data_IF_649729406275
#
_entry.id   IF_649729406275
#
_cell.length_a   1.000
_cell.length_b   1.000
_cell.length_c   1.000
_cell.angle_alpha   90.00
_cell.angle_beta   90.00
_cell.angle_gamma   90.00
#
_symmetry.space_group_name_H-M   'P 1'
#
loop_
_entity.id
_entity.type
_entity.pdbx_description
1 polymer ?
#
# COMPACT_ATOMS: atom_id res chain seq x y z
N UNK A 1 -32.42 41.22 -0.95
CA UNK A 1 -31.08 41.18 -1.90
C UNK A 1 -31.10 39.16 -1.54
N UNK A 2 -31.61 38.25 -2.27
CA UNK A 2 -31.58 37.03 -2.47
C UNK A 2 -30.30 36.43 -2.51
N UNK A 3 -28.77 36.13 -2.58
CA UNK A 3 -27.86 35.50 -2.91
C UNK A 3 -28.22 34.89 -4.08
N UNK A 4 -27.89 34.55 -5.51
CA UNK A 4 -28.33 33.55 -6.44
C UNK A 4 -28.03 32.21 -5.47
N UNK A 5 -28.40 30.87 -5.88
CA UNK A 5 -28.43 29.50 -5.15
C UNK A 5 -26.78 29.52 -6.03
N UNK A 6 -25.88 29.08 -5.50
CA UNK A 6 -24.20 28.09 -5.60
C UNK A 6 -24.79 27.18 -6.40
N UNK A 7 -24.45 27.11 -7.95
CA UNK A 7 -24.46 26.26 -8.70
C UNK A 7 -22.93 24.99 -8.31
N UNK A 8 -23.35 24.24 -7.42
CA UNK A 8 -22.34 23.29 -7.41
C UNK A 8 -21.76 22.39 -8.30
N UNK A 9 -20.75 22.02 -8.95
CA UNK A 9 -20.71 21.19 -9.45
C UNK A 9 -21.27 19.76 -9.15
N UNK A 10 -22.36 18.99 -9.70
CA UNK A 10 -23.08 17.87 -9.45
C UNK A 10 -21.88 16.65 -9.29
N UNK A 11 -20.95 16.88 -9.37
CA UNK A 11 -19.33 16.41 -9.03
C UNK A 11 -18.10 16.82 -9.21
N UNK A 12 -16.75 16.03 -8.26
CA UNK A 12 -15.93 16.66 -8.35
C UNK A 12 -14.79 16.04 -9.48
N UNK A 13 -14.99 14.86 -10.67
CA UNK A 13 -14.59 14.31 -11.16
C UNK A 13 -14.53 15.36 -12.66
N UNK A 14 -13.03 15.28 -13.19
CA UNK A 14 -12.95 15.58 -14.55
C UNK A 14 -12.98 14.57 -15.39
N UNK A 15 -13.05 15.37 -16.77
CA UNK A 15 -12.82 14.05 -17.66
C UNK A 15 -11.98 13.28 -17.66
N UNK A 16 -10.59 13.30 -17.27
CA UNK A 16 -9.51 12.69 -16.94
C UNK A 16 -9.41 11.59 -15.77
N UNK A 17 -10.06 12.20 -14.76
CA UNK A 17 -10.01 11.91 -13.62
C UNK A 17 -11.23 10.26 -13.50
N UNK A 18 -12.24 10.71 -14.64
CA UNK A 18 -13.06 9.11 -14.82
C UNK A 18 -12.60 8.46 -16.03
N UNK A 19 -12.09 8.94 -16.67
CA UNK A 19 -10.96 8.19 -17.87
C UNK A 19 -10.19 7.19 -17.17
N UNK A 20 -9.62 7.31 -16.38
CA UNK A 20 -8.46 6.98 -15.30
C UNK A 20 -8.91 6.08 -14.55
N UNK A 21 -10.68 6.45 -14.00
CA UNK A 21 -11.35 5.55 -13.15
C UNK A 21 -11.93 3.99 -13.95
N UNK A 22 -12.44 4.37 -15.03
CA UNK A 22 -12.44 3.53 -15.92
C UNK A 22 -11.71 2.35 -16.26
N UNK A 23 -10.31 3.69 -16.62
CA UNK A 23 -9.05 2.57 -16.88
C UNK A 23 -8.80 0.97 -15.37
N UNK A 24 -8.33 1.89 -14.67
CA UNK A 24 -8.31 1.40 -13.73
C UNK A 24 -9.45 0.18 -13.37
N UNK A 25 -10.97 -0.01 -13.22
CA UNK A 25 -11.81 -0.69 -13.30
C UNK A 25 -11.75 -2.29 -14.54
N UNK A 26 -10.81 -1.59 -15.61
CA UNK A 26 -11.48 -2.57 -16.43
C UNK A 26 -9.94 -3.22 -16.53
N UNK A 27 -8.54 -2.68 -16.15
CA UNK A 27 -7.38 -2.85 -15.64
C UNK A 27 -7.77 -4.25 -14.24
N UNK A 28 -8.33 -3.87 -13.12
CA UNK A 28 -8.53 -4.97 -12.61
C UNK A 28 -9.63 -6.33 -12.80
N UNK A 29 -10.75 -5.79 -13.72
CA UNK A 29 -11.47 -6.94 -14.31
C UNK A 29 -10.40 -7.95 -15.03
N UNK A 30 -9.03 -7.28 -16.00
CA UNK A 30 -8.92 -7.83 -16.46
C UNK A 30 -7.50 -8.85 -15.33
N UNK A 31 -7.15 -7.92 -14.78
CA UNK A 31 -6.26 -8.80 -13.91
C UNK A 31 -6.81 -9.98 -13.19
N UNK A 32 -8.61 -9.64 -12.46
CA UNK A 32 -9.19 -10.85 -11.77
C UNK A 32 -9.15 -12.13 -13.39
N UNK A 33 -9.74 -12.12 -14.35
CA UNK A 33 -9.63 -12.92 -15.42
C UNK A 33 -8.21 -13.72 -15.99
N UNK A 34 -7.37 -12.89 -16.28
CA UNK A 34 -6.04 -13.53 -16.63
C UNK A 34 -5.99 -14.66 -15.71
N UNK A 35 -5.39 -13.66 -14.10
CA UNK A 35 -5.15 -14.47 -12.84
C UNK A 35 -5.65 -15.34 -12.59
N UNK A 36 -7.24 -15.12 -12.22
CA UNK A 36 -7.34 -16.47 -11.85
C UNK A 36 -8.42 -17.72 -12.87
N UNK A 37 -8.33 -17.28 -14.36
CA UNK A 37 -9.08 -18.38 -14.97
C UNK A 37 -8.22 -18.65 -16.06
N UNK A 38 -7.24 -17.55 -16.58
CA UNK A 38 -6.36 -17.88 -17.72
C UNK A 38 -5.17 -18.46 -17.51
N UNK A 39 -3.93 -17.85 -16.18
CA UNK A 39 -3.22 -18.64 -15.76
C UNK A 39 -2.79 -19.88 -15.55
N UNK A 40 -2.30 -20.47 -16.01
CA UNK A 40 -2.00 -22.20 -15.84
C UNK A 40 -1.57 -22.77 -14.26
N UNK A 41 -1.72 -23.49 -13.60
CA UNK A 41 -1.37 -23.68 -12.25
C UNK A 41 -0.32 -24.21 -12.47
N UNK A 42 0.85 -23.74 -11.13
CA UNK A 42 2.10 -24.06 -10.95
C UNK A 42 2.44 -25.32 -10.22
N UNK A 43 3.41 -25.98 -10.90
CA UNK A 43 3.98 -27.31 -10.50
C UNK A 43 3.84 -27.27 -9.19
N UNK A 44 4.45 -26.41 -8.30
CA UNK A 44 4.66 -26.76 -6.97
C UNK A 44 3.31 -26.17 -5.87
N UNK A 45 3.07 -25.23 -6.56
CA UNK A 45 2.14 -24.67 -5.96
C UNK A 45 0.73 -25.07 -6.42
N UNK A 46 0.62 -25.22 -7.52
CA UNK A 46 -0.72 -25.84 -7.97
C UNK A 46 -1.66 -24.42 -8.39
N UNK A 47 -2.58 -24.19 -7.77
CA UNK A 47 -3.58 -23.14 -7.77
C UNK A 47 -3.74 -22.35 -6.54
N UNK A 48 -2.41 -22.51 -6.03
CA UNK A 48 -2.46 -21.20 -4.73
C UNK A 48 -1.37 -20.06 -5.62
N UNK A 49 -1.17 -20.71 -6.29
CA UNK A 49 -0.17 -19.28 -7.31
C UNK A 49 -0.87 -18.10 -7.87
N UNK A 50 -2.13 -18.37 -7.77
CA UNK A 50 -3.11 -17.38 -8.20
C UNK A 50 -3.04 -16.65 -7.65
N UNK A 51 -2.98 -16.64 -6.45
CA UNK A 51 -3.09 -15.74 -5.42
C UNK A 51 -1.54 -14.45 -5.60
N UNK A 52 -1.32 -14.84 -6.70
CA UNK A 52 0.24 -13.88 -7.04
C UNK A 52 -0.42 -12.53 -7.43
N UNK A 53 -1.18 -12.44 -7.95
CA UNK A 53 -2.15 -11.58 -8.93
C UNK A 53 -2.57 -10.64 -8.34
N UNK A 54 -3.07 -10.95 -7.24
CA UNK A 54 -3.47 -9.96 -6.00
C UNK A 54 -2.80 -9.33 -4.80
N UNK A 55 -2.15 -10.45 -4.54
CA UNK A 55 -1.46 -10.38 -3.29
C UNK A 55 0.21 -9.05 -3.64
N UNK A 56 0.85 -9.46 -4.84
CA UNK A 56 2.01 -9.22 -4.85
C UNK A 56 1.73 -7.70 -5.74
N UNK A 57 0.33 -7.27 -6.64
CA UNK A 57 0.03 -5.79 -6.76
C UNK A 57 -0.35 -5.19 -5.50
N UNK A 58 -0.92 -5.54 -4.50
CA UNK A 58 -1.62 -4.69 -3.18
C UNK A 58 0.09 -4.59 -2.54
N UNK A 59 1.20 -5.26 -2.59
CA UNK A 59 2.38 -5.08 -1.76
C UNK A 59 2.85 -3.70 -2.45
N UNK A 60 3.08 -4.05 -3.69
CA UNK A 60 3.63 -2.34 -4.32
C UNK A 60 2.83 -1.09 -4.15
N UNK A 61 1.39 -1.39 -4.06
CA UNK A 61 0.23 -0.54 -4.36
C UNK A 61 0.57 0.39 -2.63
N UNK A 62 1.04 -0.54 -1.88
CA UNK A 62 1.09 -0.13 -0.58
C UNK A 62 2.47 0.45 -0.23
N UNK A 63 3.65 0.10 -0.87
CA UNK A 63 4.87 0.93 -1.00
C UNK A 63 5.00 2.07 -1.44
N UNK A 64 4.02 2.31 -3.05
CA UNK A 64 4.08 3.52 -3.68
C UNK A 64 3.25 4.17 -2.82
N UNK A 65 2.07 4.53 -2.26
CA UNK A 65 1.26 5.26 -1.73
C UNK A 65 1.99 5.46 -0.42
N UNK A 66 2.52 4.16 0.49
CA UNK A 66 3.18 4.85 1.70
C UNK A 66 4.29 6.18 1.65
N UNK A 67 5.35 5.66 0.37
CA UNK A 67 6.41 6.60 -0.21
C UNK A 67 5.51 7.67 -0.87
N UNK A 68 4.41 8.00 -1.13
CA UNK A 68 4.09 9.56 -1.78
C UNK A 68 3.33 10.17 -0.35
N UNK A 69 3.08 9.41 0.54
CA UNK A 69 2.42 10.00 1.65
C UNK A 69 3.91 10.83 2.82
N UNK A 70 4.66 9.57 2.34
CA UNK A 70 6.38 10.31 2.94
C UNK A 70 6.28 11.38 2.44
N UNK A 71 6.97 11.08 0.46
CA UNK A 71 7.14 12.76 -0.14
C UNK A 71 6.47 13.72 0.06
N UNK A 72 5.07 14.05 0.07
CA UNK A 72 4.08 14.56 0.93
C UNK A 72 4.26 15.32 1.92
N UNK A 73 4.71 14.28 3.13
CA UNK A 73 4.93 14.89 4.58
C UNK A 73 6.66 15.31 4.10
N UNK A 74 6.72 15.51 3.64
CA UNK A 74 8.39 15.78 3.57
C UNK A 74 8.39 17.49 2.81
N UNK A 75 7.61 17.36 2.01
CA UNK A 75 7.10 19.03 1.02
C UNK A 75 5.84 19.41 1.70
N UNK A 76 5.43 19.07 2.59
CA UNK A 76 4.46 20.03 3.88
C UNK A 76 5.77 20.48 4.72
N UNK A 77 6.40 19.70 4.96
CA UNK A 77 7.54 20.62 6.36
C UNK A 77 8.10 21.65 5.56
N UNK A 78 8.24 21.50 4.51
CA UNK A 78 8.97 22.56 3.87
C UNK A 78 8.35 23.33 3.21
N UNK A 79 7.25 23.07 2.31
CA UNK A 79 7.31 24.26 1.59
C UNK A 79 5.59 24.44 2.06
N UNK A 80 5.06 24.41 3.22
CA UNK A 80 3.71 24.19 4.27
C UNK A 80 2.76 24.31 2.93
N UNK A 81 2.61 23.83 2.04
CA UNK A 81 1.63 24.01 1.01
C UNK A 81 0.42 22.82 1.44
N UNK A 82 -1.09 23.25 1.50
CA UNK A 82 -2.15 22.32 1.73
C UNK A 82 -1.74 21.43 0.75
N UNK A 83 -1.46 21.53 -0.73
CA UNK A 83 -1.64 21.08 -1.77
C UNK A 83 -1.03 19.37 -0.90
N UNK A 84 0.31 19.89 -0.58
CA UNK A 84 1.09 18.42 -0.11
C UNK A 84 0.41 17.65 0.72
N UNK A 85 -0.30 18.66 1.80
CA UNK A 85 -0.81 17.92 3.07
C UNK A 85 -1.68 17.03 2.34
N UNK A 86 -2.21 17.52 1.78
CA UNK A 86 -4.08 16.73 0.82
C UNK A 86 -3.22 15.56 0.14
N UNK A 87 -2.10 15.36 -0.80
CA UNK A 87 -1.81 14.18 -1.52
C UNK A 87 -1.32 13.23 -0.47
N UNK A 88 -0.65 13.82 0.97
CA UNK A 88 0.44 12.77 1.89
C UNK A 88 -1.30 12.14 2.17
N UNK A 89 -2.18 12.99 2.76
CA UNK A 89 -3.37 12.25 3.36
C UNK A 89 -3.79 11.17 2.46
N UNK A 90 -4.51 11.79 1.28
CA UNK A 90 -5.04 10.91 0.40
C UNK A 90 -4.38 9.62 0.04
N UNK A 91 -2.97 9.52 -0.08
CA UNK A 91 -2.03 8.70 -0.47
C UNK A 91 -1.87 7.57 0.51
N UNK A 92 -2.03 8.05 1.99
CA UNK A 92 -2.32 7.44 3.58
C UNK A 92 -3.24 6.49 3.36
N UNK A 93 -4.88 7.08 3.21
CA UNK A 93 -6.09 6.01 3.22
C UNK A 93 -5.80 5.10 2.19
N UNK A 94 -5.33 5.45 0.92
CA UNK A 94 -5.12 4.36 -0.04
C UNK A 94 -4.05 3.25 0.47
N UNK A 95 -2.98 3.83 1.35
CA UNK A 95 -1.76 2.58 1.46
C UNK A 95 -2.71 1.71 2.18
N UNK A 96 -3.37 2.45 3.36
CA UNK A 96 -3.65 1.67 4.23
C UNK A 96 -5.06 0.43 3.94
N UNK A 97 -5.75 1.06 3.36
CA UNK A 97 -6.37 -0.42 2.39
C UNK A 97 -5.95 -1.47 2.01
N UNK A 98 -4.46 -0.82 0.93
CA UNK A 98 -3.86 -1.79 0.56
C UNK A 98 -3.40 -2.44 1.19
N UNK A 99 -2.59 -2.06 2.10
CA UNK A 99 -1.70 -2.74 3.37
C UNK A 99 -2.64 -3.76 4.10
N UNK A 100 -3.75 -3.52 4.45
CA UNK A 100 -4.30 -4.26 4.97
C UNK A 100 -4.68 -5.20 3.76
N UNK A 101 -5.28 -4.90 2.72
CA UNK A 101 -5.37 -6.05 1.77
C UNK A 101 -4.07 -7.29 1.55
N UNK A 102 -2.73 -6.75 1.71
CA UNK A 102 -1.71 -7.56 1.72
C UNK A 102 -1.62 -8.12 2.19
N UNK A 103 -1.40 -7.66 4.12
CA UNK A 103 -1.91 -9.10 4.83
C UNK A 103 -3.11 -9.65 4.93
N UNK A 104 -3.99 -9.54 4.48
CA UNK A 104 -5.10 -10.46 4.26
C UNK A 104 -5.09 -11.90 3.61
N UNK A 105 -4.41 -11.06 1.81
CA UNK A 105 -4.19 -11.95 0.88
C UNK A 105 -2.96 -13.12 0.99
N UNK A 106 -2.40 -12.59 1.57
CA UNK A 106 -0.85 -12.80 2.34
C UNK A 106 -1.16 -14.21 3.53
N UNK A 107 -1.90 -13.51 4.31
CA UNK A 107 -2.35 -14.77 5.11
C UNK A 107 -3.17 -16.09 4.66
N UNK A 108 -4.11 -15.61 3.80
CA UNK A 108 -5.11 -16.57 2.87
C UNK A 108 -3.70 -17.23 1.99
N UNK A 109 -2.58 -16.98 1.51
CA UNK A 109 -1.75 -17.58 0.65
C UNK A 109 -0.69 -18.48 1.45
N UNK A 110 -0.68 -18.17 2.68
CA UNK A 110 0.55 -18.68 3.36
C UNK A 110 -0.18 -19.93 4.37
N UNK A 111 -1.45 -20.43 4.15
CA UNK A 111 -2.36 -21.24 4.59
C UNK A 111 -2.11 -22.81 3.86
N UNK A 112 -1.86 -22.70 2.40
CA UNK A 112 -1.57 -23.90 1.75
C UNK A 112 0.18 -23.63 1.52
N UNK A 113 1.31 -22.74 1.49
CA UNK A 113 2.05 -22.49 1.17
C UNK A 113 3.33 -22.87 2.12
N UNK A 114 2.94 -23.16 3.44
CA UNK A 114 3.63 -22.52 4.58
C UNK A 114 2.50 -23.54 5.73
N UNK A 115 1.64 -23.71 5.67
CA UNK A 115 0.40 -24.73 6.67
C UNK A 115 0.62 -23.52 7.53
N UNK A 116 0.41 -22.06 7.33
CA UNK A 116 0.04 -21.25 8.46
C UNK A 116 -0.43 -20.01 7.99
N UNK A 117 -1.29 -19.33 8.37
CA UNK A 117 -1.79 -18.30 8.30
C UNK A 117 -0.91 -16.67 9.08
N UNK A 118 -0.30 -17.26 9.81
CA UNK A 118 0.95 -16.37 10.45
C UNK A 118 2.16 -16.72 11.02
N UNK A 119 3.30 -15.70 11.02
CA UNK A 119 4.50 -16.71 11.21
C UNK A 119 5.39 -15.80 12.33
N UNK A 120 5.13 -15.35 13.67
CA UNK A 120 5.74 -14.03 14.07
C UNK A 120 7.38 -13.74 14.27
N UNK A 121 7.60 -15.01 13.95
CA UNK A 121 9.37 -15.52 13.45
C UNK A 121 9.24 -14.17 12.16
N UNK A 122 8.70 -14.37 11.10
CA UNK A 122 8.96 -14.06 10.14
C UNK A 122 8.84 -12.61 10.49
N UNK A 123 10.22 -11.83 9.80
CA UNK A 123 10.16 -10.51 9.96
C UNK A 123 9.94 -9.67 8.88
N UNK A 124 9.55 -10.05 7.48
CA UNK A 124 8.52 -9.32 7.08
C UNK A 124 7.36 -9.15 7.05
N UNK A 125 6.67 -10.57 7.39
CA UNK A 125 5.16 -10.08 8.23
C UNK A 125 5.28 -9.11 9.62
N UNK A 126 5.85 -9.31 10.44
CA UNK A 126 6.19 -8.07 11.59
C UNK A 126 6.02 -7.22 10.87
N UNK A 127 7.31 -6.68 10.33
CA UNK A 127 7.58 -5.40 10.11
C UNK A 127 6.62 -4.58 9.37
N UNK A 128 5.90 -5.41 8.10
CA UNK A 128 4.68 -5.19 7.08
C UNK A 128 3.44 -4.54 8.80
N UNK A 129 3.26 -5.75 9.48
CA UNK A 129 1.72 -5.02 10.39
C UNK A 129 2.31 -4.07 11.30
N UNK A 130 3.84 -3.72 11.48
CA UNK A 130 4.24 -2.65 12.25
C UNK A 130 4.06 -1.30 11.39
N UNK A 131 4.17 -1.49 10.23
CA UNK A 131 3.81 -0.15 9.01
C UNK A 131 2.68 0.03 8.92
N UNK A 132 1.44 -0.68 8.78
CA UNK A 132 0.85 -0.88 9.01
C UNK A 132 -0.39 -0.11 10.20
N UNK A 133 0.15 -0.73 11.14
CA UNK A 133 -0.51 -0.19 12.70
C UNK A 133 -0.02 1.63 12.80
N UNK A 134 1.44 1.56 12.59
CA UNK A 134 1.92 3.15 12.02
C UNK A 134 0.97 4.06 11.09
N UNK A 135 0.91 3.46 10.37
CA UNK A 135 -0.10 4.06 9.38
C UNK A 135 -1.82 4.27 9.72
N UNK A 136 -2.37 3.56 10.52
CA UNK A 136 -3.63 3.84 10.71
C UNK A 136 -3.28 5.13 11.92
N UNK A 137 -2.39 4.97 12.79
CA UNK A 137 -1.52 6.18 13.83
C UNK A 137 -1.58 7.40 13.01
N UNK A 138 -0.96 7.53 11.85
CA UNK A 138 -0.98 8.35 10.89
C UNK A 138 -2.39 9.02 10.59
N UNK A 139 -3.46 8.47 10.00
CA UNK A 139 -5.13 8.73 9.61
C UNK A 139 -5.79 9.01 10.80
N UNK A 140 -5.00 8.29 12.44
CA UNK A 140 -5.70 8.59 14.02
C UNK A 140 -4.90 10.18 14.11
N UNK A 141 -4.23 10.49 13.51
CA UNK A 141 -3.69 12.04 13.90
C UNK A 141 -4.25 12.85 13.28
N UNK A 142 -4.93 12.41 11.92
CA UNK A 142 -5.17 13.27 11.12
C UNK A 142 -6.72 13.08 11.64
N UNK A 143 -6.96 12.59 12.34
CA UNK A 143 -8.53 12.72 12.91
C UNK A 143 -9.01 13.80 14.02
N UNK A 144 -7.58 14.17 14.28
CA UNK A 144 -7.66 14.86 15.58
C UNK A 144 -8.45 16.35 15.04
N UNK A 145 -9.19 16.75 15.54
CA UNK A 145 -9.27 18.12 16.12
C UNK A 145 -8.39 19.26 16.38
N UNK A 146 -8.63 20.48 15.83
CA UNK A 146 -7.61 21.36 16.39
C UNK A 146 -7.06 22.42 15.02
N UNK A 147 -5.68 23.07 15.42
CA UNK A 147 -5.45 24.03 14.24
C UNK A 147 -4.80 22.88 12.96
N UNK A 148 -5.72 23.06 11.98
CA UNK A 148 -5.80 22.15 11.04
C UNK A 148 -3.44 21.69 10.32
N UNK A 149 -2.98 23.12 10.47
CA UNK A 149 -1.55 22.89 10.22
C UNK A 149 -0.47 22.33 11.14
N UNK A 150 -0.90 22.66 13.00
CA UNK A 150 -0.53 21.94 13.45
C UNK A 150 -0.55 20.19 13.57
N UNK A 151 -2.38 19.64 12.88
CA UNK A 151 -2.60 18.62 12.88
C UNK A 151 -1.75 17.58 11.61
N UNK A 152 -1.49 19.08 10.47
CA UNK A 152 -0.98 18.53 9.44
C UNK A 152 0.75 17.94 9.37
N UNK A 153 1.24 19.09 10.38
CA UNK A 153 2.63 18.66 11.06
C UNK A 153 2.98 17.55 11.59
N UNK A 154 2.42 16.94 12.74
CA UNK A 154 2.14 15.91 13.52
C UNK A 154 2.01 14.91 12.73
N UNK A 155 1.47 14.73 11.94
CA UNK A 155 1.03 13.38 11.19
C UNK A 155 2.36 13.46 10.19
N UNK A 156 2.62 14.43 9.01
CA UNK A 156 3.87 14.24 8.20
C UNK A 156 4.91 13.67 9.11
N UNK A 157 4.99 14.03 10.38
CA UNK A 157 6.22 13.47 10.61
C UNK A 157 5.92 11.79 11.41
N UNK A 158 4.65 11.76 11.96
CA UNK A 158 4.63 9.84 11.89
C UNK A 158 4.36 9.56 10.24
N UNK A 159 3.99 10.34 9.04
CA UNK A 159 4.55 9.53 7.82
C UNK A 159 5.40 9.02 7.33
N UNK A 160 6.74 9.99 7.46
CA UNK A 160 7.64 9.88 7.14
C UNK A 160 8.30 9.01 8.63
N UNK A 161 8.22 9.09 9.42
CA UNK A 161 8.90 7.96 10.55
C UNK A 161 8.34 6.31 10.27
N UNK A 162 7.04 6.57 9.89
CA UNK A 162 6.15 4.75 8.82
C UNK A 162 7.29 4.71 7.93
N UNK A 163 7.45 5.56 7.00
CA UNK A 163 7.97 5.12 5.61
C UNK A 163 9.53 4.60 5.79
N UNK A 164 10.44 4.97 6.44
CA UNK A 164 11.26 3.94 7.52
C UNK A 164 11.13 2.66 7.15
N UNK A 165 10.54 1.84 7.48
CA UNK A 165 9.84 0.72 7.79
C UNK A 165 9.83 0.09 6.23
N UNK A 166 9.81 0.95 5.25
CA UNK A 166 10.01 0.46 3.91
C UNK A 166 10.81 -0.52 3.55
N UNK A 167 12.16 0.42 3.23
CA UNK A 167 13.42 -0.42 2.99
C UNK A 167 13.73 -1.74 3.96
N UNK A 168 13.50 -1.18 5.20
CA UNK A 168 13.24 -2.48 6.24
C UNK A 168 12.65 -3.85 5.96
N UNK A 169 11.08 -3.67 5.76
CA UNK A 169 10.41 -4.77 4.88
C UNK A 169 10.74 -4.82 3.48
N UNK A 170 11.53 -4.49 2.65
CA UNK A 170 12.00 -4.69 1.66
C UNK A 170 12.98 -5.48 1.76
N UNK A 171 13.88 -5.14 2.42
CA UNK A 171 15.18 -5.66 2.48
C UNK A 171 15.20 -7.35 3.83
N UNK A 172 14.23 -7.37 4.59
CA UNK A 172 13.92 -8.24 5.52
C UNK A 172 14.13 -9.81 4.62
N UNK A 173 14.28 -10.14 3.71
CA UNK A 173 14.02 -11.46 3.34
C UNK A 173 15.91 -11.68 2.59
N UNK A 174 16.83 -10.96 2.91
CA UNK A 174 18.00 -10.54 2.61
C UNK A 174 18.76 -10.34 3.95
N UNK A 175 18.59 -9.48 4.91
CA UNK A 175 19.55 -9.38 6.02
C UNK A 175 18.80 -10.16 6.76
N UNK A 176 17.46 -10.68 7.41
CA UNK A 176 17.14 -12.05 8.02
C UNK A 176 16.48 -13.03 7.61
N UNK A 177 17.58 -13.31 6.25
CA UNK A 177 17.54 -14.75 5.28
C UNK A 177 17.05 -16.12 6.29
N UNK A 178 17.35 -16.34 7.12
CA UNK A 178 16.94 -17.38 8.28
C UNK A 178 15.66 -17.21 9.26
N UNK A 179 15.13 -16.49 9.21
CA UNK A 179 13.94 -15.39 10.09
C UNK A 179 12.65 -15.31 8.82
N UNK A 180 12.54 -15.59 7.43
CA UNK A 180 11.15 -15.47 6.50
C UNK A 180 10.83 -16.79 5.83
N UNK A 181 9.80 -16.99 5.34
CA UNK A 181 9.06 -17.88 5.22
C UNK A 181 8.63 -17.40 3.39
N UNK A 182 9.25 -16.48 3.05
CA UNK A 182 9.33 -15.51 2.03
C UNK A 182 11.11 -15.54 1.24
N UNK A 183 10.53 -16.30 -0.06
CA UNK A 183 11.71 -16.06 -1.37
C UNK A 183 12.84 -15.16 -1.19
N UNK A 184 13.88 -15.53 -1.32
CA UNK A 184 15.00 -14.05 -1.59
C UNK A 184 14.31 -13.73 -2.82
N UNK A 185 15.10 -12.38 -3.03
CA UNK A 185 14.87 -11.26 -4.26
C UNK A 185 15.59 -11.78 -5.31
N UNK A 186 15.03 -12.46 -6.70
CA UNK A 186 15.71 -12.68 -7.93
C UNK A 186 16.26 -11.53 -8.84
N UNK A 187 16.02 -10.40 -8.43
CA UNK A 187 16.33 -9.36 -8.87
C UNK A 187 18.03 -9.22 -8.61
N UNK A 188 18.18 -8.75 -7.27
CA UNK A 188 19.21 -8.71 -6.15
C UNK A 188 20.35 -9.72 -6.80
N UNK A 189 20.32 -10.86 -6.78
CA UNK A 189 21.32 -12.05 -6.36
C UNK A 189 21.93 -12.28 -7.82
N UNK A 190 21.34 -11.56 -8.93
CA UNK A 190 22.34 -11.31 -10.00
C UNK A 190 22.30 -13.01 -10.72
N UNK A 191 22.01 -14.29 -9.91
CA UNK A 191 21.95 -15.20 -10.84
C UNK A 191 20.39 -15.33 -11.57
N UNK A 192 20.83 -14.75 -12.78
CA UNK A 192 20.09 -14.97 -13.88
C UNK A 192 21.13 -17.10 -14.32
N UNK A 193 20.43 -17.72 -14.18
CA UNK A 193 20.93 -19.46 -14.24
C UNK A 193 21.17 -19.69 -12.82
N UNK A 194 21.14 -21.57 -12.66
CA UNK A 194 20.74 -22.61 -13.68
C UNK A 194 19.13 -22.97 -13.86
#
# INVERSE_FOLDING_TARGET
MTNPPLDLPAHTGSRTTRVLGAAVLVGVVTMILLGFFVAPEDDLMADSVRMIFVHVPSAILTYVAFSVTAVGSVMWLWKRSVWWDIVAHSSAEIGVVFCGLTLITGSIWGRPTWNTYWEWGDVRLVTTLILFVMMIGYLAVRSMGGDESAVATRAAVVGIIAAINIPIINRSVEWWADRTLHQQSSITDGKLED
#
